data_IF_245641208242
#
_entry.id   IF_245641208242
#
_cell.length_a   1.000
_cell.length_b   1.000
_cell.length_c   1.000
_cell.angle_alpha   90.00
_cell.angle_beta   90.00
_cell.angle_gamma   90.00
#
_symmetry.space_group_name_H-M   'P 1'
#
loop_
_entity.id
_entity.type
_entity.pdbx_description
1 polymer ?
#
# COMPACT_ATOMS: atom_id res chain seq x y z
N UNK A 1 -75.12 -8.78 -1.28
CA UNK A 1 -74.24 -7.23 -1.25
C UNK A 1 -72.96 -7.61 -0.16
N UNK A 2 -71.64 -7.78 -0.38
CA UNK A 2 -70.86 -7.94 -0.06
C UNK A 2 -69.59 -7.69 -0.34
N UNK A 3 -69.17 -6.44 -1.64
CA UNK A 3 -68.80 -6.44 -2.74
C UNK A 3 -67.48 -5.64 -2.09
N UNK A 4 -67.31 -5.08 -0.94
CA UNK A 4 -66.37 -3.62 -0.55
C UNK A 4 -65.53 -4.13 0.69
N UNK A 5 -66.17 -4.79 1.61
CA UNK A 5 -65.56 -4.77 2.81
C UNK A 5 -64.60 -5.90 2.59
N UNK A 6 -64.87 -7.31 1.77
CA UNK A 6 -63.85 -8.01 1.53
C UNK A 6 -62.86 -7.43 0.74
N UNK A 7 -62.86 -6.78 -0.71
CA UNK A 7 -62.19 -5.81 -1.55
C UNK A 7 -60.79 -5.43 -0.97
N UNK A 8 -61.44 -4.73 -0.04
CA UNK A 8 -60.91 -3.76 0.96
C UNK A 8 -59.72 -4.35 1.78
N UNK A 9 -59.74 -5.80 2.04
CA UNK A 9 -59.24 -7.12 2.91
C UNK A 9 -58.48 -7.55 2.11
N UNK A 10 -59.13 -8.17 1.03
CA UNK A 10 -57.95 -8.12 -0.05
C UNK A 10 -56.46 -7.79 -0.22
N UNK A 11 -56.86 -6.31 -0.37
CA UNK A 11 -55.96 -5.29 -1.24
C UNK A 11 -55.03 -5.18 -0.11
N UNK A 12 -55.59 -4.96 0.83
CA UNK A 12 -54.64 -4.53 2.01
C UNK A 12 -53.81 -5.54 2.36
N UNK A 13 -54.10 -7.04 1.95
CA UNK A 13 -53.20 -8.60 2.14
C UNK A 13 -52.37 -7.98 1.27
N UNK A 14 -52.41 -7.54 -0.12
CA UNK A 14 -51.43 -7.76 -1.18
C UNK A 14 -50.20 -6.83 -1.03
N UNK A 15 -50.93 -5.02 -0.40
CA UNK A 15 -50.05 -4.44 0.03
C UNK A 15 -49.05 -4.80 0.83
N UNK A 16 -49.69 -5.43 2.46
CA UNK A 16 -48.78 -5.96 3.35
C UNK A 16 -47.64 -6.83 2.72
N UNK A 17 -47.87 -7.95 1.54
CA UNK A 17 -47.45 -8.94 1.02
C UNK A 17 -46.04 -8.10 0.33
N UNK A 18 -46.50 -7.19 -0.46
CA UNK A 18 -45.50 -6.16 -1.72
C UNK A 18 -44.32 -5.85 -0.62
N UNK A 19 -44.97 -4.98 0.73
CA UNK A 19 -43.98 -4.45 1.51
C UNK A 19 -43.37 -5.88 2.40
N UNK A 20 -43.48 -6.72 2.92
CA UNK A 20 -42.61 -7.56 3.02
C UNK A 20 -41.33 -8.13 1.79
N UNK A 21 -41.85 -8.38 0.55
CA UNK A 21 -40.84 -8.78 -0.23
C UNK A 21 -39.81 -7.40 -0.56
N UNK A 22 -40.32 -6.68 -0.45
CA UNK A 22 -39.10 -4.71 -0.38
C UNK A 22 -38.40 -5.13 1.45
N UNK A 23 -38.71 -5.40 1.63
CA UNK A 23 -38.11 -5.43 3.28
C UNK A 23 -37.01 -6.80 3.00
N UNK A 24 -37.77 -7.67 2.37
CA UNK A 24 -36.62 -8.56 2.30
C UNK A 24 -35.29 -8.63 1.55
N UNK A 25 -35.62 -7.71 -0.18
CA UNK A 25 -34.85 -7.38 -0.72
C UNK A 25 -33.80 -6.36 -0.11
N UNK A 26 -34.32 -5.50 1.02
CA UNK A 26 -33.68 -4.53 1.12
C UNK A 26 -32.58 -4.68 2.68
N UNK A 27 -33.17 -5.86 3.19
CA UNK A 27 -32.25 -6.46 4.16
C UNK A 27 -31.30 -7.84 3.35
N UNK A 28 -31.36 -8.40 2.77
CA UNK A 28 -30.71 -8.95 1.63
C UNK A 28 -29.53 -8.10 1.27
N UNK A 29 -30.10 -6.54 0.88
CA UNK A 29 -28.81 -5.68 -0.11
C UNK A 29 -27.86 -5.10 1.18
N UNK A 30 -28.85 -4.71 2.47
CA UNK A 30 -27.75 -4.65 3.43
C UNK A 30 -26.71 -5.64 4.33
N UNK A 31 -27.06 -6.81 4.36
CA UNK A 31 -26.31 -8.10 4.25
C UNK A 31 -25.37 -8.24 3.28
N UNK A 32 -25.32 -8.19 2.18
CA UNK A 32 -24.78 -7.78 1.06
C UNK A 32 -23.60 -6.78 1.12
N UNK A 33 -23.86 -5.65 1.66
CA UNK A 33 -23.53 -4.28 2.27
C UNK A 33 -22.00 -4.55 3.14
N UNK A 34 -22.49 -5.58 3.80
CA UNK A 34 -22.43 -5.70 5.43
C UNK A 34 -21.17 -6.45 5.06
N UNK A 35 -21.22 -8.14 4.36
CA UNK A 35 -20.66 -8.93 3.81
C UNK A 35 -19.64 -7.88 2.82
N UNK A 36 -19.70 -7.02 2.27
CA UNK A 36 -18.43 -6.46 1.06
C UNK A 36 -17.93 -5.25 2.33
N UNK A 37 -18.29 -4.94 3.16
CA UNK A 37 -17.59 -3.73 4.14
C UNK A 37 -16.40 -4.70 4.90
N UNK A 38 -17.35 -6.22 5.89
CA UNK A 38 -16.79 -7.27 6.59
C UNK A 38 -15.08 -7.51 5.64
N UNK A 39 -15.24 -7.08 4.15
CA UNK A 39 -13.70 -7.87 3.60
C UNK A 39 -12.96 -6.60 3.24
N UNK A 40 -12.64 -6.15 4.81
CA UNK A 40 -12.17 -5.27 5.61
C UNK A 40 -10.99 -6.36 5.84
N UNK A 41 -9.81 -6.17 4.65
CA UNK A 41 -8.68 -6.82 5.21
C UNK A 41 -8.44 -6.54 6.62
N UNK A 42 -7.86 -7.33 7.27
CA UNK A 42 -7.61 -6.62 8.47
C UNK A 42 -6.06 -6.85 8.83
N UNK A 43 -5.45 -5.58 8.57
CA UNK A 43 -3.90 -5.52 8.56
C UNK A 43 -3.62 -6.79 9.77
N UNK A 44 -2.59 -7.95 9.90
CA UNK A 44 -2.32 -8.75 11.19
C UNK A 44 -1.51 -8.09 11.62
N UNK A 45 -0.59 -7.30 10.72
CA UNK A 45 0.44 -7.26 11.52
C UNK A 45 1.35 -5.90 10.52
N UNK A 46 1.87 -4.94 10.51
CA UNK A 46 2.52 -3.74 9.84
C UNK A 46 4.30 -3.40 10.21
N UNK A 47 5.54 -4.09 9.43
CA UNK A 47 6.60 -3.53 9.89
C UNK A 47 7.37 -2.25 9.16
N UNK A 48 7.41 -1.21 9.61
CA UNK A 48 7.98 -0.13 9.42
C UNK A 48 9.57 -0.01 9.57
N UNK A 49 10.19 0.54 9.04
CA UNK A 49 11.50 1.16 8.93
C UNK A 49 11.60 2.88 8.87
N UNK A 50 12.41 3.10 9.75
CA UNK A 50 13.21 4.80 9.43
C UNK A 50 13.76 5.01 8.30
N UNK A 51 13.87 5.89 7.18
CA UNK A 51 14.84 6.44 6.42
C UNK A 51 15.78 6.28 6.63
N UNK A 52 16.82 5.81 8.10
CA UNK A 52 17.56 5.83 8.73
C UNK A 52 18.80 5.17 8.64
N UNK A 53 17.85 3.62 8.24
CA UNK A 53 17.84 1.97 7.75
C UNK A 53 18.61 1.92 6.37
N UNK A 54 18.57 2.70 5.42
CA UNK A 54 18.91 2.49 4.09
C UNK A 54 20.21 1.99 3.65
N UNK A 55 20.05 1.50 2.69
CA UNK A 55 21.47 0.77 1.95
C UNK A 55 21.20 1.56 0.44
N UNK A 56 22.59 1.81 0.12
CA UNK A 56 23.09 2.51 -1.18
C UNK A 56 23.67 1.81 -2.21
N UNK A 57 23.18 1.03 -3.29
CA UNK A 57 23.77 0.86 -4.22
C UNK A 57 24.90 0.74 -4.71
N UNK A 58 24.92 2.37 -4.92
CA UNK A 58 26.03 2.92 -5.88
C UNK A 58 26.69 3.60 -4.25
N UNK A 59 28.17 3.19 -4.90
CA UNK A 59 29.10 3.68 -3.57
C UNK A 59 29.59 5.12 -3.45
N UNK A 60 29.15 5.47 -4.53
CA UNK A 60 29.79 6.75 -4.59
C UNK A 60 28.97 8.08 -4.62
N UNK A 61 27.41 7.53 -3.66
CA UNK A 61 26.54 8.38 -3.64
C UNK A 61 26.72 8.57 -1.91
N UNK A 62 26.27 9.68 -1.56
CA UNK A 62 26.11 10.26 -0.20
C UNK A 62 24.89 9.94 0.47
N UNK A 63 24.88 9.58 1.37
CA UNK A 63 23.72 9.50 2.56
C UNK A 63 24.25 10.05 3.65
N UNK A 64 23.37 11.00 4.14
CA UNK A 64 23.22 12.19 5.55
C UNK A 64 22.28 11.36 6.13
N UNK A 65 22.47 10.87 7.38
CA UNK A 65 21.27 10.68 8.68
C UNK A 65 20.98 12.21 9.16
N UNK A 66 19.43 12.61 8.97
CA UNK A 66 19.67 13.73 9.70
C UNK A 66 17.98 13.36 10.25
N UNK A 67 17.65 13.22 11.90
CA UNK A 67 16.66 13.18 12.73
C UNK A 67 16.17 12.03 12.31
N UNK A 68 15.00 12.26 11.77
CA UNK A 68 14.02 11.02 11.06
C UNK A 68 14.30 10.42 9.88
N UNK A 69 15.21 10.80 9.21
CA UNK A 69 15.13 11.14 7.82
C UNK A 69 16.61 10.50 6.94
N UNK A 70 16.65 10.03 5.87
CA UNK A 70 18.54 10.53 5.49
C UNK A 70 18.39 10.78 4.09
N UNK A 71 19.07 12.09 3.85
CA UNK A 71 19.41 12.65 2.37
C UNK A 71 20.13 12.10 1.56
N UNK A 72 19.91 11.72 0.81
CA UNK A 72 20.73 11.26 -0.61
C UNK A 72 21.02 11.80 -1.52
N UNK A 73 22.07 12.06 -2.11
CA UNK A 73 22.89 13.15 -3.12
C UNK A 73 23.86 12.43 -4.12
N UNK A 74 23.36 12.30 -5.22
CA UNK A 74 24.12 11.51 -6.52
C UNK A 74 25.94 11.87 -6.11
N UNK A 75 26.62 11.26 -7.34
CA UNK A 75 28.11 12.00 -7.33
C UNK A 75 28.17 12.14 -8.69
N UNK A 76 28.88 12.75 -9.53
CA UNK A 76 29.46 13.08 -10.91
C UNK A 76 29.69 11.49 -11.69
N UNK A 77 30.08 9.94 -10.69
CA UNK A 77 30.32 9.19 -11.41
C UNK A 77 28.99 8.65 -11.80
N UNK A 78 28.12 8.51 -10.79
CA UNK A 78 26.35 8.52 -11.31
C UNK A 78 25.07 9.24 -10.73
N UNK A 79 24.73 8.93 -11.42
CA UNK A 79 23.37 10.17 -11.26
C UNK A 79 21.85 8.73 -11.17
N UNK A 80 22.08 7.97 -11.19
CA UNK A 80 20.96 6.58 -11.03
C UNK A 80 21.46 5.57 -11.01
N UNK A 81 20.48 5.17 -9.87
CA UNK A 81 20.71 4.17 -8.88
C UNK A 81 19.69 3.15 -7.87
N UNK A 82 20.04 2.62 -7.01
CA UNK A 82 18.85 2.01 -5.77
C UNK A 82 19.48 2.19 -4.63
N UNK A 83 18.35 2.58 -3.77
CA UNK A 83 18.29 2.66 -2.27
C UNK A 83 17.18 1.41 -1.96
N UNK A 84 17.36 0.97 -0.81
CA UNK A 84 17.25 -0.85 -0.18
C UNK A 84 16.90 -0.52 0.76
N UNK A 85 15.56 -0.73 1.11
CA UNK A 85 15.26 -0.59 2.61
C UNK A 85 14.89 -2.30 2.66
N UNK A 86 15.98 -2.74 3.96
CA UNK A 86 15.93 -3.98 4.48
C UNK A 86 14.70 -3.94 6.15
N UNK A 87 13.41 -4.48 5.14
CA UNK A 87 12.08 -4.38 6.28
C UNK A 87 12.44 -5.49 7.12
N UNK A 88 12.55 -5.06 8.82
CA UNK A 88 12.69 -6.55 9.75
C UNK A 88 11.29 -7.20 9.76
N UNK A 89 11.38 -8.13 8.43
CA UNK A 89 10.06 -8.44 8.40
C UNK A 89 9.63 -9.91 9.44
N UNK A 90 8.41 -9.88 10.03
CA UNK A 90 8.12 -10.95 10.58
C UNK A 90 7.29 -11.83 10.08
N UNK A 91 7.97 -12.91 9.75
CA UNK A 91 7.57 -13.85 9.08
C UNK A 91 6.43 -14.99 9.06
N UNK A 92 6.38 -15.42 10.45
CA UNK A 92 5.53 -15.70 11.38
C UNK A 92 4.34 -15.14 12.58
N UNK A 93 3.57 -15.23 12.52
CA UNK A 93 3.11 -14.28 13.76
C UNK A 93 2.43 -15.40 14.26
N UNK A 94 2.15 -15.86 15.81
CA UNK A 94 0.91 -16.46 16.58
C UNK A 94 1.20 -17.72 15.88
N UNK A 95 2.03 -18.64 14.74
CA UNK A 95 1.96 -19.55 14.50
C UNK A 95 1.76 -19.66 12.75
N UNK A 96 1.26 -18.74 12.70
CA UNK A 96 0.73 -18.57 11.12
C UNK A 96 1.51 -17.46 10.05
N UNK A 97 2.06 -18.17 8.91
CA UNK A 97 2.71 -17.40 8.00
C UNK A 97 1.77 -16.26 7.47
N UNK A 98 2.76 -15.14 7.57
CA UNK A 98 1.64 -13.80 6.99
C UNK A 98 1.80 -13.28 5.63
N UNK A 99 0.82 -12.79 5.23
CA UNK A 99 0.67 -12.75 3.91
C UNK A 99 0.72 -11.26 3.49
N UNK A 100 1.01 -10.92 2.39
CA UNK A 100 1.53 -9.37 2.03
C UNK A 100 0.12 -8.85 1.25
N UNK A 101 0.23 -7.61 1.99
CA UNK A 101 -0.99 -6.86 1.93
C UNK A 101 -0.68 -5.84 0.91
N UNK A 102 0.23 -4.54 1.37
CA UNK A 102 1.12 -3.39 0.55
C UNK A 102 2.10 -2.97 0.92
N UNK A 103 3.08 -2.89 -0.02
CA UNK A 103 4.45 -1.88 0.52
C UNK A 103 3.99 -0.15 0.25
N UNK A 104 4.96 0.27 0.93
CA UNK A 104 4.69 1.74 0.94
C UNK A 104 5.97 2.52 1.15
N UNK A 105 6.44 3.75 0.71
CA UNK A 105 7.80 4.81 0.70
C UNK A 105 7.18 5.86 0.86
N UNK A 106 7.73 6.98 1.86
CA UNK A 106 7.89 8.23 2.43
C UNK A 106 8.83 9.13 1.97
N UNK A 107 8.91 10.10 1.14
CA UNK A 107 10.14 11.00 1.20
C UNK A 107 9.66 12.23 0.91
N UNK A 108 10.74 12.98 0.05
CA UNK A 108 10.41 14.31 -0.47
C UNK A 108 12.22 14.51 -1.34
N UNK A 109 11.94 14.87 -2.81
CA UNK A 109 12.89 15.22 -3.33
C UNK A 109 13.37 16.41 -3.40
N UNK A 110 14.59 17.11 -3.96
CA UNK A 110 14.41 18.78 -4.59
C UNK A 110 14.39 18.63 -5.66
N UNK A 111 14.44 19.67 -6.30
CA UNK A 111 13.64 19.88 -7.88
C UNK A 111 14.37 19.07 -9.35
N UNK A 112 15.83 18.68 -8.95
CA UNK A 112 16.50 17.94 -9.63
C UNK A 112 17.10 16.39 -9.16
N UNK A 113 15.86 15.90 -8.70
CA UNK A 113 15.74 14.47 -8.18
C UNK A 113 14.57 13.69 -8.50
N UNK A 114 14.16 12.93 -9.02
CA UNK A 114 13.07 12.00 -9.03
C UNK A 114 13.14 10.25 -8.47
N UNK A 115 11.75 9.61 -8.10
CA UNK A 115 11.72 8.50 -8.18
C UNK A 115 11.60 7.92 -8.81
N UNK A 116 11.76 6.74 -9.86
CA UNK A 116 11.57 6.07 -11.10
C UNK A 116 11.04 4.77 -10.80
N UNK A 117 11.39 4.20 -9.93
CA UNK A 117 10.89 2.74 -9.65
C UNK A 117 10.94 2.36 -8.37
N UNK A 118 10.47 1.06 -8.37
CA UNK A 118 9.83 0.81 -6.62
C UNK A 118 9.61 -0.74 -7.31
N UNK A 119 10.00 -1.44 -6.21
CA UNK A 119 10.41 -2.91 -6.17
C UNK A 119 10.34 -3.76 -5.03
N UNK A 120 9.95 -4.40 -4.64
CA UNK A 120 9.47 -5.57 -3.46
C UNK A 120 9.79 -6.78 -4.05
N UNK A 121 10.87 -7.32 -3.13
CA UNK A 121 11.62 -8.17 -2.84
C UNK A 121 11.10 -9.62 -1.73
N UNK A 122 10.80 -10.69 -1.55
CA UNK A 122 10.51 -11.66 -0.27
C UNK A 122 11.53 -13.01 -0.84
N UNK A 123 13.19 -12.58 -0.04
CA UNK A 123 14.08 -13.31 -0.72
C UNK A 123 14.47 -12.74 -1.91
N UNK A 124 15.47 -13.94 -2.81
CA UNK A 124 15.22 -13.22 -4.42
C UNK A 124 14.31 -13.26 -5.28
N UNK A 125 13.28 -13.31 -4.75
CA UNK A 125 11.93 -13.26 -5.50
C UNK A 125 11.07 -12.21 -5.50
N UNK A 126 10.95 -11.60 -6.46
CA UNK A 126 10.53 -10.13 -7.01
C UNK A 126 8.90 -9.93 -7.08
N UNK A 127 7.89 -9.56 -6.11
CA UNK A 127 6.89 -9.67 -5.69
C UNK A 127 5.99 -8.77 -6.31
N UNK A 128 6.80 -7.67 -6.85
CA UNK A 128 6.26 -6.35 -6.89
C UNK A 128 7.25 -5.36 -7.88
N UNK A 129 6.57 -4.74 -9.22
CA UNK A 129 7.60 -3.69 -9.74
C UNK A 129 6.70 -2.54 -10.18
N UNK A 130 6.87 -1.82 -10.06
CA UNK A 130 6.50 -0.58 -10.43
C UNK A 130 7.51 0.30 -11.06
N UNK A 131 7.87 0.16 -12.57
CA UNK A 131 8.70 0.77 -13.72
C UNK A 131 8.08 2.48 -13.77
N UNK A 132 9.12 2.85 -14.99
CA UNK A 132 8.60 4.15 -15.09
C UNK A 132 8.21 5.16 -14.61
N UNK A 133 8.14 5.34 -13.01
CA UNK A 133 7.62 6.48 -12.06
C UNK A 133 8.34 7.50 -12.24
N UNK A 134 7.87 8.93 -12.14
CA UNK A 134 8.51 10.37 -12.20
C UNK A 134 7.85 11.50 -11.27
N UNK A 135 8.14 10.62 -9.70
CA UNK A 135 7.68 11.01 -8.82
C UNK A 135 8.84 12.06 -7.74
N UNK A 136 7.83 13.39 -7.73
CA UNK A 136 8.47 14.41 -7.35
C UNK A 136 7.81 15.33 -6.09
N UNK A 137 8.58 16.13 -5.52
CA UNK A 137 7.99 16.80 -4.34
C UNK A 137 8.05 16.33 -3.05
N UNK A 138 7.74 17.33 -2.33
CA UNK A 138 7.60 17.54 -1.16
C UNK A 138 6.96 16.43 0.27
N UNK A 139 7.49 15.88 0.94
CA UNK A 139 6.24 14.79 1.69
C UNK A 139 5.67 13.72 0.85
N UNK A 140 5.79 13.39 0.04
CA UNK A 140 5.37 12.33 -0.68
C UNK A 140 5.07 10.61 -0.42
N UNK A 141 4.31 10.13 -0.72
CA UNK A 141 3.90 8.96 -0.25
C UNK A 141 3.21 8.14 -1.52
N UNK A 142 4.14 6.83 -1.51
CA UNK A 142 3.89 5.88 -2.55
C UNK A 142 3.54 4.60 -1.99
N UNK A 143 2.36 3.95 -2.44
CA UNK A 143 1.65 2.93 -1.50
C UNK A 143 1.56 2.03 -3.37
N UNK A 144 2.29 1.21 -3.04
CA UNK A 144 2.00 -0.10 -3.71
C UNK A 144 1.07 -1.52 -3.06
N UNK A 145 -0.08 -1.80 -4.05
CA UNK A 145 -0.51 -3.28 -3.42
C UNK A 145 0.59 -4.38 -4.02
N UNK A 146 -0.03 -5.30 -3.39
CA UNK A 146 1.11 -6.73 -3.06
C UNK A 146 0.26 -7.60 -3.68
N UNK A 147 0.39 -8.81 -4.30
CA UNK A 147 0.05 -10.51 -4.53
C UNK A 147 -0.73 -10.65 -2.77
N UNK A 148 -1.81 -10.38 -3.03
CA UNK A 148 -2.82 -11.10 -1.55
C UNK A 148 -2.64 -12.24 -0.92
N UNK A 149 -2.62 -13.43 -1.96
CA UNK A 149 -2.25 -14.78 -1.25
C UNK A 149 -0.51 -14.94 -1.35
N UNK A 150 0.03 -14.11 -1.74
CA UNK A 150 1.83 -14.44 -1.18
C UNK A 150 2.29 -14.35 0.28
N UNK A 151 2.53 -15.55 0.52
CA UNK A 151 2.87 -15.98 1.88
C UNK A 151 4.47 -15.76 1.74
N UNK A 152 4.77 -14.88 2.92
CA UNK A 152 6.24 -14.40 2.97
C UNK A 152 6.80 -15.83 3.42
N UNK A 153 8.18 -15.38 3.00
CA UNK A 153 9.04 -16.73 2.76
C UNK A 153 10.41 -16.49 3.52
N UNK A 154 10.88 -15.54 3.48
CA UNK A 154 12.28 -15.27 3.85
C UNK A 154 12.63 -14.13 4.59
N UNK A 155 11.81 -13.39 4.01
CA UNK A 155 11.84 -11.57 4.57
C UNK A 155 11.83 -10.59 3.27
N UNK A 156 11.11 -9.37 3.30
CA UNK A 156 10.53 -8.77 2.49
C UNK A 156 11.83 -7.68 2.49
N UNK A 157 12.32 -7.13 1.14
CA UNK A 157 12.91 -5.11 1.13
C UNK A 157 12.14 -4.52 -0.21
N UNK A 158 11.96 -3.44 0.24
CA UNK A 158 11.86 -2.50 -0.58
C UNK A 158 12.94 -1.85 -1.50
N UNK A 159 12.75 -1.95 -2.77
CA UNK A 159 14.02 -1.32 -3.70
C UNK A 159 13.80 -0.12 -4.61
N UNK A 160 14.06 1.22 -4.32
CA UNK A 160 13.31 2.25 -5.16
C UNK A 160 14.46 3.09 -5.77
N UNK A 161 14.03 2.70 -7.04
CA UNK A 161 15.00 3.26 -8.44
C UNK A 161 14.99 5.20 -7.92
N UNK A 162 15.91 5.90 -8.12
CA UNK A 162 15.97 7.12 -8.26
C UNK A 162 17.17 7.60 -9.09
N UNK A 163 16.84 8.78 -9.94
CA UNK A 163 17.45 9.43 -10.68
C UNK A 163 17.88 10.76 -10.45
N UNK A 164 18.58 11.30 -10.81
CA UNK A 164 19.25 12.66 -10.16
C UNK A 164 19.34 13.62 -11.92
N UNK A 165 19.29 14.46 -12.19
CA UNK A 165 19.50 15.57 -13.07
C UNK A 165 20.60 16.62 -12.80
N UNK A 166 22.11 15.95 -13.08
CA UNK A 166 23.11 16.73 -12.50
C UNK A 166 23.28 16.58 -11.03
N UNK A 167 24.41 17.37 -10.22
CA UNK A 167 25.33 17.09 -8.85
C UNK A 167 25.06 18.39 -7.92
N UNK A 168 23.84 19.28 -8.55
CA UNK A 168 23.26 20.82 -7.57
C UNK A 168 22.95 20.31 -6.64
N UNK A 169 22.56 21.17 -5.75
CA UNK A 169 21.87 21.63 -4.45
C UNK A 169 20.44 20.69 -4.65
N UNK A 170 19.82 20.86 -5.86
CA UNK A 170 18.71 20.32 -5.91
C UNK A 170 18.49 18.79 -6.24
N UNK A 171 19.51 18.33 -6.49
CA UNK A 171 19.87 16.95 -6.35
C UNK A 171 19.89 16.29 -5.49
N UNK A 172 18.59 16.06 -4.76
CA UNK A 172 18.52 15.33 -3.43
C UNK A 172 17.50 14.57 -3.33
N UNK A 173 17.67 13.21 -2.67
CA UNK A 173 16.23 12.60 -2.60
C UNK A 173 16.18 12.37 -0.15
N UNK A 174 14.79 12.97 0.09
CA UNK A 174 15.14 12.43 1.75
C UNK A 174 13.91 11.40 1.47
N UNK A 175 14.64 10.20 2.28
CA UNK A 175 13.92 9.20 2.80
C UNK A 175 13.46 9.15 3.71
N UNK A 176 12.51 9.12 4.22
CA UNK A 176 11.82 9.22 5.92
C UNK A 176 11.19 7.86 6.29
N UNK A 177 10.65 7.38 5.39
CA UNK A 177 10.03 5.47 6.25
C UNK A 177 9.96 5.11 4.63
N UNK A 178 10.23 3.85 5.02
CA UNK A 178 9.26 2.54 4.28
C UNK A 178 9.17 1.59 5.29
N UNK A 179 7.64 0.48 4.99
CA UNK A 179 7.17 -0.17 5.10
C UNK A 179 6.51 -1.51 4.74
N UNK A 180 5.86 -2.47 5.13
CA UNK A 180 4.92 -3.46 4.55
C UNK A 180 3.91 -3.96 5.32
N UNK A 181 2.54 -3.52 4.78
CA UNK A 181 1.05 -4.42 5.84
C UNK A 181 1.08 -5.47 5.17
N UNK A 182 0.97 -6.30 6.63
CA UNK A 182 0.85 -7.89 6.35
C UNK A 182 -0.87 -8.58 6.63
N UNK A 183 -1.47 -9.54 6.45
CA UNK A 183 -2.62 -10.05 7.12
C UNK A 183 -2.60 -11.65 7.30
#
# INVERSE_FOLDING_TARGET
>A
MGTTSENVQQDLLDEIRALRAELDVVRNTQRGLSLRQQQQVVIKHAAWMHGLGLELESPSWKAVRQGYYTTVTPSHESQSGWVHFVIPTPVIVDGVRLKTDSARVRFSTGAAARITNFHVFDGETKIRDNNSLSMTGKMQYLIEPLPKDHEVLWGTAICVGVKFDGTGPEAYVQFIAAGIDFY
#
